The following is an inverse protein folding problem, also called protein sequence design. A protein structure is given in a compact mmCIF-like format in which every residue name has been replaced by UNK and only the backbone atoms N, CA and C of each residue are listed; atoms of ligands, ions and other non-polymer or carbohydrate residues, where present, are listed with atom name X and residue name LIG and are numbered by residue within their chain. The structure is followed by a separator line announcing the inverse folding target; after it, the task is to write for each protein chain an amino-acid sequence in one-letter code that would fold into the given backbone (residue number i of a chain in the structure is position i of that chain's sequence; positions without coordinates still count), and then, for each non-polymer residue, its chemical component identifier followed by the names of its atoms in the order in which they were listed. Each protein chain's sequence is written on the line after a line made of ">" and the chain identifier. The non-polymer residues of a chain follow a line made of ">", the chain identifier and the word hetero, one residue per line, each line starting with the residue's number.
data_IF_944216131445
#
_entry.id   IF_944216131445
#
_cell.length_a   1.000
_cell.length_b   1.000
_cell.length_c   1.000
_cell.angle_alpha   90.00
_cell.angle_beta   90.00
_cell.angle_gamma   90.00
#
_symmetry.space_group_name_H-M   'P 1'
#
loop_
_entity.id
_entity.type
_entity.pdbx_description
1 polymer ?
#
# COMPACT_ATOMS: atom_id res chain seq x y z
N UNK A 1 -14.52 -4.81 7.50
CA UNK A 1 -14.85 -4.11 7.20
C UNK A 1 -15.20 -3.48 8.08
N UNK A 2 -15.22 -2.22 8.11
CA UNK A 2 -15.69 -1.87 8.69
C UNK A 2 -16.65 -0.94 8.28
N UNK A 3 -16.78 -0.35 8.76
CA UNK A 3 -17.07 0.53 8.59
C UNK A 3 -17.45 1.40 9.07
N UNK A 4 -18.02 2.52 8.73
CA UNK A 4 -18.23 3.06 9.07
C UNK A 4 -18.92 3.81 9.17
N UNK A 5 -18.95 4.62 8.44
CA UNK A 5 -19.69 5.64 8.84
C UNK A 5 -19.84 6.22 7.94
N UNK A 6 -20.73 7.27 7.49
CA UNK A 6 -21.33 7.01 6.35
C UNK A 6 -20.92 7.74 5.86
N UNK A 7 -20.31 9.04 6.27
CA UNK A 7 -20.48 10.40 5.38
C UNK A 7 -18.91 9.89 4.62
N UNK A 8 -18.61 8.92 4.19
CA UNK A 8 -17.02 8.91 4.26
C UNK A 8 -17.15 8.44 2.68
N UNK A 9 -16.06 8.02 2.35
CA UNK A 9 -15.62 7.10 0.78
C UNK A 9 -15.48 6.50 1.09
N UNK A 10 -15.77 5.30 2.11
CA UNK A 10 -15.50 3.71 2.08
C UNK A 10 -16.54 3.30 1.18
N UNK A 11 -16.18 1.92 0.70
CA UNK A 11 -17.03 1.08 0.19
C UNK A 11 -16.39 -0.30 0.62
N UNK A 12 -17.82 -1.36 0.87
CA UNK A 12 -17.48 -2.86 0.80
C UNK A 12 -17.05 -3.76 -0.31
N UNK A 13 -16.16 -4.03 0.19
CA UNK A 13 -15.66 -5.07 -1.39
C UNK A 13 -15.48 -6.71 -0.26
N UNK A 14 -15.96 -7.86 -1.31
CA UNK A 14 -15.67 -9.17 -1.05
C UNK A 14 -14.93 -9.74 -1.48
N UNK A 15 -14.18 -10.73 -0.95
CA UNK A 15 -13.17 -11.80 -1.59
C UNK A 15 -13.75 -13.48 -0.44
N UNK A 16 -13.36 -14.38 -1.30
CA UNK A 16 -13.58 -15.46 -0.20
C UNK A 16 -12.30 -15.98 0.15
N UNK A 17 -11.41 -15.42 0.57
CA UNK A 17 -10.34 -15.88 1.70
C UNK A 17 -10.30 -14.63 2.78
N UNK A 18 -9.93 -15.91 3.54
CA UNK A 18 -9.87 -15.11 5.40
C UNK A 18 -8.43 -14.57 5.62
N UNK A 19 -8.05 -13.25 5.27
CA UNK A 19 -6.26 -12.67 5.41
C UNK A 19 -6.64 -11.98 6.68
N UNK A 20 -5.87 -12.28 7.74
CA UNK A 20 -5.82 -11.17 9.19
C UNK A 20 -5.12 -10.08 8.35
N UNK A 21 -5.89 -8.93 8.66
CA UNK A 21 -5.48 -7.60 8.07
C UNK A 21 -6.27 -6.38 9.26
N UNK A 22 -5.41 -4.96 9.29
CA UNK A 22 -6.16 -4.30 9.98
C UNK A 22 -7.00 -3.27 9.41
N UNK A 23 -6.02 -3.15 7.81
CA UNK A 23 -6.63 -2.49 7.01
C UNK A 23 -6.42 -2.46 5.16
N UNK A 24 -7.69 -1.67 3.93
CA UNK A 24 -7.52 -2.10 2.95
C UNK A 24 -7.43 -0.66 2.48
N UNK A 25 -6.65 -0.71 0.94
CA UNK A 25 -6.67 -0.23 0.20
C UNK A 25 -6.71 -0.35 -1.26
N UNK A 26 -7.18 0.45 -1.71
CA UNK A 26 -7.37 0.31 -3.38
C UNK A 26 -5.82 0.23 -3.85
N UNK A 27 -5.76 -0.19 -5.22
CA UNK A 27 -4.20 -0.31 -5.60
C UNK A 27 -4.61 0.75 -7.04
N UNK A 28 -4.20 1.92 -7.49
CA UNK A 28 -4.58 2.83 -8.69
C UNK A 28 -2.93 2.82 -9.60
N UNK A 29 -3.22 2.77 -10.72
CA UNK A 29 -1.99 2.41 -11.50
C UNK A 29 -1.48 0.97 -11.42
N UNK A 30 -0.57 1.22 -12.64
CA UNK A 30 0.10 -0.35 -12.87
C UNK A 30 1.65 -0.22 -12.09
N UNK A 31 2.12 0.84 -11.30
CA UNK A 31 3.34 0.70 -11.12
C UNK A 31 3.87 -0.61 -9.88
N UNK A 32 3.10 -1.35 -9.68
CA UNK A 32 2.99 -2.18 -9.09
C UNK A 32 2.61 -3.98 -9.38
N UNK A 33 2.96 -3.77 -10.68
CA UNK A 33 2.01 -4.73 -11.30
C UNK A 33 3.60 -5.65 -12.19
N UNK A 34 3.29 -6.76 -12.01
CA UNK A 34 2.25 -7.62 -12.13
C UNK A 34 1.63 -8.22 -10.79
N UNK A 35 2.43 -7.57 -9.94
CA UNK A 35 2.01 -8.57 -8.46
C UNK A 35 0.82 -8.02 -8.32
N UNK A 36 0.61 -6.46 -7.90
CA UNK A 36 -0.77 -6.06 -7.28
C UNK A 36 -0.77 -5.52 -8.84
N UNK A 37 -1.90 -5.37 -8.91
CA UNK A 37 -2.43 -4.64 -10.92
C UNK A 37 -3.57 -3.96 -9.92
N UNK A 38 -3.60 -2.98 -11.12
CA UNK A 38 -4.26 -1.78 -10.79
C UNK A 38 -5.74 -2.06 -10.90
N UNK A 39 -6.85 -1.99 -9.62
CA UNK A 39 -8.31 -2.16 -9.14
C UNK A 39 -7.63 -2.86 -8.09
N UNK A 40 -7.07 -3.73 -7.95
CA UNK A 40 -6.51 -4.76 -6.90
C UNK A 40 -6.98 -4.02 -5.49
N UNK A 41 -6.84 -4.73 -4.28
CA UNK A 41 -7.15 -4.06 -3.07
C UNK A 41 -6.16 -4.88 -2.16
N UNK A 42 -5.21 -3.97 -1.95
CA UNK A 42 -4.08 -4.43 -0.68
C UNK A 42 -4.14 -4.87 0.59
N UNK A 43 -4.31 -5.41 1.19
CA UNK A 43 -4.66 -5.69 2.59
C UNK A 43 -3.41 -5.29 3.69
N UNK A 44 -3.67 -4.66 4.72
CA UNK A 44 -2.40 -4.17 5.41
C UNK A 44 -2.24 -4.46 6.75
N UNK A 45 -1.57 -4.74 7.57
CA UNK A 45 -1.33 -4.62 9.05
C UNK A 45 -0.99 -3.23 9.79
N UNK A 46 -1.16 -3.16 10.69
CA UNK A 46 -0.60 -1.70 11.15
C UNK A 46 0.83 -1.90 11.34
N UNK A 47 1.86 -1.35 11.13
CA UNK A 47 2.90 -1.50 11.11
C UNK A 47 3.85 -0.70 11.43
N UNK A 48 5.17 -0.35 11.84
CA UNK A 48 6.23 0.84 10.96
C UNK A 48 7.02 -0.39 10.23
N UNK A 49 8.01 0.61 10.33
CA UNK A 49 9.07 -0.17 8.88
C UNK A 49 9.38 -1.33 9.81
N UNK A 50 9.53 -2.55 8.84
CA UNK A 50 9.96 -4.11 9.39
C UNK A 50 10.95 -4.50 8.68
N UNK A 51 11.58 -4.22 7.48
CA UNK A 51 12.77 -4.54 6.91
C UNK A 51 12.51 -4.25 5.49
N UNK A 52 13.43 -4.26 5.02
CA UNK A 52 13.77 -3.40 3.66
C UNK A 52 13.43 -4.44 2.46
N UNK A 53 13.03 -3.41 1.65
CA UNK A 53 12.22 -4.45 0.28
C UNK A 53 10.69 -5.03 0.20
N UNK A 54 10.29 -5.18 1.96
CA UNK A 54 8.75 -5.53 2.26
C UNK A 54 7.74 -4.42 1.29
N UNK A 55 6.47 -4.69 0.99
CA UNK A 55 5.76 -4.03 0.30
C UNK A 55 5.09 -2.75 1.39
N UNK A 56 4.77 -1.93 1.43
CA UNK A 56 4.15 -1.04 2.49
C UNK A 56 3.30 -0.22 1.85
N UNK A 57 2.28 0.22 2.67
CA UNK A 57 1.89 1.51 2.65
C UNK A 57 2.22 2.76 3.06
N UNK A 58 2.66 3.83 2.53
CA UNK A 58 3.25 5.01 3.07
C UNK A 58 2.46 5.91 2.46
N UNK A 59 2.24 7.41 3.65
CA UNK A 59 1.80 8.83 3.36
C UNK A 59 3.53 8.97 3.18
N UNK A 60 3.25 10.16 2.02
CA UNK A 60 4.65 11.27 1.92
C UNK A 60 3.83 12.11 0.97
N UNK A 61 3.88 13.52 0.98
CA UNK A 61 3.44 14.79 0.92
C UNK A 61 2.06 14.28 0.54
N UNK A 62 1.40 14.00 1.46
CA UNK A 62 0.09 14.20 1.53
C UNK A 62 -0.60 13.26 0.34
N UNK A 63 0.12 11.93 -0.13
CA UNK A 63 -0.29 11.18 -1.15
C UNK A 63 -0.32 9.73 -0.12
N UNK A 64 -0.76 8.61 -0.58
CA UNK A 64 -0.65 7.45 -0.16
C UNK A 64 0.27 6.68 -1.24
N UNK A 65 1.00 5.81 -1.41
CA UNK A 65 2.00 5.34 -1.62
C UNK A 65 1.99 3.64 -1.67
N UNK A 66 1.84 2.68 -2.71
CA UNK A 66 2.41 1.59 -2.04
C UNK A 66 3.53 0.95 -2.90
N UNK A 67 4.68 1.03 -2.39
CA UNK A 67 5.79 0.29 -2.79
C UNK A 67 6.45 -0.35 -2.10
N UNK A 68 7.16 -1.01 -2.35
CA UNK A 68 8.41 -1.81 -1.97
C UNK A 68 9.86 -0.35 -1.35
N UNK A 69 10.23 -0.52 0.11
CA UNK A 69 10.62 0.62 0.57
C UNK A 69 11.64 0.35 0.90
N UNK A 70 12.85 1.06 0.89
CA UNK A 70 14.21 0.30 1.62
C UNK A 70 14.42 1.53 2.25
N UNK A 71 15.17 1.44 4.04
CA UNK A 71 15.69 2.43 4.68
C UNK A 71 17.27 3.32 3.96
N UNK A 72 17.92 4.37 4.06
CA UNK A 72 18.65 4.87 3.51
C UNK A 72 19.26 6.05 4.51
N UNK A 73 19.96 6.02 4.06
CA UNK A 73 20.77 7.51 5.38
C UNK A 73 19.92 8.64 5.47
N UNK A 74 19.66 9.12 4.42
CA UNK A 74 19.09 10.50 4.25
C UNK A 74 17.18 10.01 3.74
N UNK A 75 16.98 9.16 3.87
CA UNK A 75 15.22 8.58 3.03
C UNK A 75 14.66 8.01 2.89
N UNK A 76 13.57 7.46 2.27
CA UNK A 76 13.44 6.44 2.18
C UNK A 76 13.23 5.67 0.65
N UNK A 77 13.92 5.41 0.17
CA UNK A 77 13.65 4.87 -1.47
C UNK A 77 12.84 3.94 -1.86
N UNK A 78 11.97 4.21 -2.26
CA UNK A 78 10.44 3.64 -2.84
C UNK A 78 10.90 3.33 -4.38
N UNK A 79 10.52 1.72 -4.56
CA UNK A 79 10.84 0.96 -5.48
C UNK A 79 8.90 -0.06 -5.63
N UNK A 80 8.93 0.30 -7.56
CA UNK A 80 7.86 -0.01 -8.35
C UNK A 80 8.15 -1.20 -8.34
N UNK A 81 7.26 -2.40 -7.80
CA UNK A 81 7.54 -4.00 -8.90
C UNK A 81 7.79 -3.63 -10.34
N UNK A 82 6.66 -2.80 -11.24
CA UNK A 82 6.91 -2.74 -12.34
C UNK A 82 8.32 -1.90 -12.63
N UNK A 83 8.75 -2.67 -13.59
CA UNK A 83 10.37 -1.90 -13.88
C UNK A 83 10.69 -0.41 -14.64
N UNK A 84 9.15 -0.37 -16.04
CA UNK A 84 9.33 0.97 -16.38
C UNK A 84 9.14 2.06 -15.62
N UNK A 85 9.28 1.71 -14.58
CA UNK A 85 9.23 3.06 -13.07
C UNK A 85 10.33 2.79 -12.63
N UNK A 86 10.80 4.48 -12.12
CA UNK A 86 11.84 4.87 -11.63
C UNK A 86 11.44 4.79 -10.22
N UNK A 87 12.97 4.66 -9.31
CA UNK A 87 12.48 4.66 -7.82
C UNK A 87 12.46 5.95 -7.61
N UNK A 88 11.52 6.64 -6.57
CA UNK A 88 11.34 7.57 -5.90
C UNK A 88 11.60 7.53 -4.43
N UNK A 89 12.02 8.73 -4.42
CA UNK A 89 13.12 8.99 -2.67
C UNK A 89 12.31 10.18 -2.21
N UNK A 90 12.18 9.67 -0.72
CA UNK A 90 11.20 10.37 0.38
C UNK A 90 12.31 10.65 1.42
N UNK A 91 12.91 11.81 1.15
CA UNK A 91 14.13 12.29 2.33
C UNK A 91 13.00 12.35 3.39
N UNK A 92 13.90 11.95 4.70
CA UNK A 92 13.17 12.26 6.08
C UNK A 92 12.34 13.49 6.23
N UNK A 93 13.40 14.94 6.08
CA UNK A 93 12.83 15.88 6.72
C UNK A 93 11.32 15.76 5.59
N UNK A 94 10.68 15.13 4.76
CA UNK A 94 9.41 15.46 4.34
C UNK A 94 8.17 14.58 5.24
N UNK A 95 9.22 13.58 6.24
CA UNK A 95 8.68 12.71 7.18
C UNK A 95 7.54 12.05 6.45
N UNK A 96 8.08 11.37 6.12
CA UNK A 96 7.22 10.23 5.38
C UNK A 96 6.73 9.10 6.13
N UNK A 97 5.73 8.57 6.52
CA UNK A 97 5.17 7.65 7.05
C UNK A 97 4.50 6.14 6.63
N UNK A 98 5.26 5.18 7.58
CA UNK A 98 4.81 3.79 6.78
C UNK A 98 3.53 3.60 8.22
N UNK A 99 2.51 3.54 6.86
CA UNK A 99 1.22 3.12 8.00
C UNK A 99 0.71 1.42 7.65
N UNK A 100 1.13 0.92 6.77
CA UNK A 100 1.26 -0.61 7.34
C UNK A 100 2.35 -1.67 6.27
N UNK A 101 2.27 -2.75 6.67
CA UNK A 101 3.08 -3.66 5.73
C UNK A 101 1.84 -4.85 4.93
N UNK A 102 2.13 -4.48 3.59
CA UNK A 102 1.25 -5.10 2.90
C UNK A 102 1.47 -6.73 3.04
N UNK A 103 0.14 -7.41 3.34
CA UNK A 103 0.15 -9.10 3.65
C UNK A 103 -0.85 -9.81 3.06
N UNK A 104 -1.43 -8.81 2.26
CA UNK A 104 -2.06 -10.05 0.91
C UNK A 104 -2.75 -8.82 -0.16
N UNK A 105 -3.31 -9.55 -1.04
CA UNK A 105 -4.02 -8.57 -2.36
C UNK A 105 -5.12 -9.80 -2.95
N UNK A 106 -6.38 -8.85 -3.05
CA UNK A 106 -6.89 -9.65 -4.58
C UNK A 106 -7.98 -8.50 -5.41
N UNK A 107 -8.63 -9.13 -6.18
CA UNK A 107 -9.23 -8.82 -7.45
C UNK A 107 -10.64 -8.67 -6.38
N UNK A 108 -11.35 -7.71 -6.50
CA UNK A 108 -12.72 -7.54 -5.60
C UNK A 108 -13.75 -8.58 -6.50
N UNK A 109 -14.79 -9.45 -6.18
CA UNK A 109 -15.77 -9.97 -7.09
C UNK A 109 -16.65 -9.00 -6.52
N UNK A 110 -17.22 -8.85 -8.48
CA UNK A 110 -18.22 -8.42 -8.25
C UNK A 110 -19.76 -9.26 -7.80
N UNK A 111 -20.85 -8.50 -7.39
CA UNK A 111 -21.81 -9.15 -6.87
C UNK A 111 -23.13 -8.44 -7.36
#
# INVERSE_FOLDING_TARGET
>A
HSYYDNETDYETVYFDQDIQHDFASWVSGDSMEPKYPNGSVALMKQTGFDYDGAVYALMWNGKTYIKKVYREAEGLRLESINPDYEDLFAPYEDQPSIVGIVVGHFLPIEV
#
